data_IF_401399717017
#
_entry.id   IF_401399717017
#
_cell.length_a   1.000
_cell.length_b   1.000
_cell.length_c   1.000
_cell.angle_alpha   90.00
_cell.angle_beta   90.00
_cell.angle_gamma   90.00
#
_symmetry.space_group_name_H-M   'P 1'
#
loop_
_entity.id
_entity.type
_entity.pdbx_description
1 polymer ?
#
# COMPACT_ATOMS: atom_id res chain seq x y z
N UNK A 1 -50.62 18.15 10.01
CA UNK A 1 -49.29 17.94 10.30
C UNK A 1 -47.90 17.81 9.01
N UNK A 2 -47.20 17.95 10.14
CA UNK A 2 -45.89 18.61 9.13
C UNK A 2 -45.14 17.74 8.92
N UNK A 3 -44.52 17.34 7.28
CA UNK A 3 -43.47 16.63 7.12
C UNK A 3 -41.94 16.85 7.56
N UNK A 4 -42.01 17.64 7.80
CA UNK A 4 -41.00 18.79 7.48
C UNK A 4 -39.65 18.93 8.31
N UNK A 5 -39.90 18.22 9.70
CA UNK A 5 -38.92 17.52 10.83
C UNK A 5 -38.36 16.53 11.20
N UNK A 6 -38.83 15.83 10.38
CA UNK A 6 -38.24 14.08 9.77
C UNK A 6 -37.25 14.01 8.75
N UNK A 7 -37.31 14.97 7.91
CA UNK A 7 -36.43 15.56 6.89
C UNK A 7 -35.39 15.87 7.45
N UNK A 8 -34.96 16.99 8.91
CA UNK A 8 -33.43 17.66 8.98
C UNK A 8 -33.22 16.21 10.21
N UNK A 9 -33.81 15.67 10.36
CA UNK A 9 -32.75 14.73 11.30
C UNK A 9 -32.33 13.85 10.75
N UNK A 10 -33.29 13.14 9.55
CA UNK A 10 -31.93 12.02 8.49
C UNK A 10 -31.22 13.10 8.09
N UNK A 11 -30.89 13.87 8.23
CA UNK A 11 -29.62 14.77 7.04
C UNK A 11 -28.56 15.62 8.32
N UNK A 12 -29.00 15.40 9.46
CA UNK A 12 -28.01 15.53 10.55
C UNK A 12 -27.14 14.00 11.24
N UNK A 13 -28.21 13.02 10.73
CA UNK A 13 -27.91 12.04 11.29
C UNK A 13 -26.98 10.94 10.36
N UNK A 14 -26.99 11.54 9.05
CA UNK A 14 -26.52 10.77 8.00
C UNK A 14 -25.10 11.65 7.96
N UNK A 15 -24.61 13.01 7.81
CA UNK A 15 -22.99 13.30 8.33
C UNK A 15 -22.61 12.66 9.38
N UNK A 16 -22.96 12.78 10.59
CA UNK A 16 -22.98 12.44 11.44
C UNK A 16 -21.75 11.25 11.19
N UNK A 17 -22.81 10.11 10.80
CA UNK A 17 -23.04 8.30 10.35
C UNK A 17 -21.41 8.42 9.73
N UNK A 18 -21.42 9.31 8.54
CA UNK A 18 -20.36 8.98 7.42
C UNK A 18 -19.20 9.75 8.15
N UNK A 19 -19.02 10.67 9.07
CA UNK A 19 -18.15 11.26 9.75
C UNK A 19 -17.02 10.15 10.82
N UNK A 20 -17.78 9.86 11.39
CA UNK A 20 -17.89 8.19 12.25
C UNK A 20 -17.31 7.16 11.65
N UNK A 21 -17.72 7.05 10.71
CA UNK A 21 -17.62 5.55 9.83
C UNK A 21 -16.07 6.02 8.94
N UNK A 22 -16.06 7.12 8.53
CA UNK A 22 -14.41 7.32 7.86
C UNK A 22 -13.45 7.29 8.84
N UNK A 23 -13.62 8.26 10.08
CA UNK A 23 -12.95 8.24 11.42
C UNK A 23 -12.24 6.48 11.76
N UNK A 24 -13.45 5.89 11.87
CA UNK A 24 -13.41 4.39 12.35
C UNK A 24 -12.43 3.62 11.11
N UNK A 25 -12.64 4.02 10.14
CA UNK A 25 -11.51 3.36 8.83
C UNK A 25 -10.27 3.69 9.15
N UNK A 26 -9.87 4.77 9.13
CA UNK A 26 -8.70 5.46 8.79
C UNK A 26 -7.79 5.09 10.62
N UNK A 27 -8.64 5.26 11.61
CA UNK A 27 -8.18 4.59 12.73
C UNK A 27 -7.92 3.30 12.46
N UNK A 28 -9.03 2.67 11.91
CA UNK A 28 -8.43 0.67 11.88
C UNK A 28 -7.08 0.90 10.74
N UNK A 29 -7.21 1.37 10.16
CA UNK A 29 -6.13 1.94 8.93
C UNK A 29 -4.67 1.69 9.49
N UNK A 30 -4.37 3.01 10.29
CA UNK A 30 -3.33 3.29 10.98
C UNK A 30 -2.80 2.00 12.01
N UNK A 31 -3.95 1.75 12.33
CA UNK A 31 -3.60 0.56 13.78
C UNK A 31 -3.34 -0.74 12.97
N UNK A 32 -3.26 -1.47 11.84
CA UNK A 32 -3.56 -2.41 11.00
C UNK A 32 -1.75 -2.24 10.43
N UNK A 33 -1.68 -0.83 9.97
CA UNK A 33 -0.11 -0.52 9.40
C UNK A 33 1.10 -0.59 10.70
N UNK A 34 0.55 -0.08 11.78
CA UNK A 34 1.48 -0.08 12.92
C UNK A 34 1.62 -1.93 13.12
N UNK A 35 0.71 -2.59 13.27
CA UNK A 35 0.67 -3.76 13.78
C UNK A 35 1.74 -4.50 12.41
N UNK A 36 1.65 -4.30 11.67
CA UNK A 36 2.07 -5.09 10.07
C UNK A 36 3.69 -4.31 10.52
N UNK A 37 4.23 -3.24 10.69
CA UNK A 37 5.37 -2.49 11.02
C UNK A 37 5.86 -3.15 12.51
N UNK A 38 5.52 -3.21 13.16
CA UNK A 38 5.60 -3.89 14.50
C UNK A 38 6.31 -4.92 14.43
N UNK A 39 5.41 -6.25 13.67
CA UNK A 39 5.62 -7.43 13.42
C UNK A 39 7.20 -7.28 12.40
N UNK A 40 7.45 -6.89 11.13
CA UNK A 40 8.15 -6.94 10.28
C UNK A 40 9.85 -6.58 11.67
N UNK A 41 9.58 -5.50 12.60
CA UNK A 41 10.55 -5.32 12.97
C UNK A 41 10.85 -6.38 14.02
N UNK A 42 9.87 -6.82 14.56
CA UNK A 42 10.18 -7.96 15.87
C UNK A 42 11.02 -8.99 14.89
N UNK A 43 10.24 -9.75 13.61
CA UNK A 43 11.00 -10.32 12.78
C UNK A 43 12.41 -10.05 12.42
N UNK A 44 12.81 -8.89 12.01
CA UNK A 44 14.09 -8.54 11.78
C UNK A 44 15.06 -9.01 13.09
N UNK A 45 14.65 -8.21 14.35
CA UNK A 45 15.41 -8.06 15.08
C UNK A 45 15.29 -9.95 16.06
N UNK A 46 14.49 -10.52 15.75
CA UNK A 46 14.50 -12.18 16.06
C UNK A 46 15.32 -13.18 15.50
N UNK A 47 15.67 -12.62 13.76
CA UNK A 47 16.41 -13.46 12.62
C UNK A 47 17.95 -12.91 13.18
N UNK A 48 17.97 -11.77 13.43
CA UNK A 48 19.34 -11.20 14.25
C UNK A 48 20.22 -11.99 14.99
N UNK A 49 19.38 -11.62 16.11
CA UNK A 49 19.63 -12.43 17.45
C UNK A 49 19.89 -13.54 17.07
N UNK A 50 19.25 -15.02 15.78
CA UNK A 50 19.45 -15.68 15.64
C UNK A 50 20.85 -16.42 15.12
N UNK A 51 21.01 -15.06 14.07
CA UNK A 51 22.43 -15.29 14.00
C UNK A 51 24.07 -14.99 14.64
N UNK A 52 23.22 -14.19 15.29
CA UNK A 52 24.44 -13.36 16.48
C UNK A 52 24.77 -14.97 17.71
N UNK A 53 23.57 -15.53 17.74
CA UNK A 53 23.46 -16.60 18.80
C UNK A 53 24.81 -17.55 17.83
N UNK A 54 24.41 -18.40 16.69
CA UNK A 54 24.95 -18.62 15.97
C UNK A 54 26.80 -18.93 15.43
N UNK A 55 26.72 -17.80 15.99
CA UNK A 55 28.25 -16.62 15.26
C UNK A 55 28.15 -16.87 13.74
N UNK A 56 27.44 -17.39 12.83
CA UNK A 56 27.49 -17.26 11.31
C UNK A 56 26.03 -16.56 11.20
N UNK A 57 26.33 -16.04 9.85
CA UNK A 57 25.49 -15.42 9.06
C UNK A 57 25.77 -16.25 7.94
N UNK A 58 24.78 -16.69 6.97
CA UNK A 58 24.64 -16.94 5.76
C UNK A 58 24.34 -15.84 5.01
N UNK A 59 24.32 -15.83 3.83
CA UNK A 59 23.52 -15.32 2.28
C UNK A 59 22.13 -15.19 2.22
N UNK A 60 21.63 -16.34 3.10
CA UNK A 60 19.98 -16.20 3.09
C UNK A 60 19.48 -15.43 4.39
N UNK A 61 20.19 -15.71 5.27
CA UNK A 61 19.92 -14.87 6.49
C UNK A 61 19.85 -13.39 6.29
N UNK A 62 21.19 -12.55 5.23
CA UNK A 62 21.17 -11.54 4.75
C UNK A 62 20.34 -10.59 4.44
N UNK A 63 19.76 -11.98 3.06
CA UNK A 63 18.59 -11.82 1.93
C UNK A 63 17.34 -11.57 2.67
N UNK A 64 17.34 -12.53 4.03
CA UNK A 64 15.49 -12.34 4.65
C UNK A 64 15.80 -10.83 5.65
N UNK A 65 17.08 -10.78 6.09
CA UNK A 65 16.96 -9.38 6.71
C UNK A 65 16.66 -7.76 5.50
N UNK A 66 16.98 -7.97 4.28
CA UNK A 66 16.99 -7.28 3.61
C UNK A 66 15.45 -6.93 2.90
N UNK A 67 14.89 -8.26 2.95
CA UNK A 67 13.13 -8.60 2.85
C UNK A 67 12.24 -7.67 3.81
N UNK A 68 13.08 -8.06 5.38
CA UNK A 68 11.95 -7.34 6.28
C UNK A 68 12.54 -5.44 6.11
N UNK A 69 13.51 -5.58 5.44
CA UNK A 69 14.06 -3.56 5.94
C UNK A 69 13.09 -3.45 4.48
N UNK A 70 13.27 -3.66 3.21
CA UNK A 70 12.22 -3.39 2.46
C UNK A 70 11.06 -3.60 2.49
N UNK A 71 10.28 -4.50 3.15
CA UNK A 71 8.81 -4.26 3.58
C UNK A 71 8.66 -3.29 4.77
N UNK A 72 9.48 -3.04 5.56
CA UNK A 72 9.71 -2.09 6.55
C UNK A 72 9.68 -0.70 5.90
N UNK A 73 10.27 -0.12 5.00
CA UNK A 73 10.33 0.92 4.09
C UNK A 73 9.26 0.91 3.83
N UNK A 74 8.43 0.32 3.14
CA UNK A 74 7.36 0.40 2.35
C UNK A 74 6.12 0.62 3.50
N UNK A 75 6.28 0.00 4.84
CA UNK A 75 5.72 0.36 6.17
C UNK A 75 5.35 1.86 6.03
N UNK A 76 6.86 2.25 6.19
CA UNK A 76 6.65 3.40 6.53
C UNK A 76 6.83 4.75 5.66
N UNK A 77 6.41 4.48 4.32
CA UNK A 77 6.21 4.71 3.38
C UNK A 77 4.70 5.04 3.07
N UNK A 78 4.03 4.13 3.55
CA UNK A 78 2.92 4.03 3.42
C UNK A 78 2.43 4.65 4.45
N UNK A 79 2.62 4.89 5.55
CA UNK A 79 2.17 5.81 6.94
C UNK A 79 2.27 7.61 7.01
N UNK A 80 3.31 7.83 5.80
CA UNK A 80 3.68 8.78 5.45
C UNK A 80 2.39 9.74 3.97
N UNK A 81 2.11 8.43 3.56
CA UNK A 81 1.81 8.92 2.16
C UNK A 81 -0.25 8.61 2.08
N UNK A 82 -0.50 7.63 2.99
CA UNK A 82 -1.77 7.34 3.68
C UNK A 82 -2.25 6.56 1.79
N UNK A 83 -1.42 6.25 1.11
CA UNK A 83 -2.17 5.78 -0.16
C UNK A 83 -1.26 4.44 -0.46
N UNK A 84 -2.18 3.26 -0.80
CA UNK A 84 -1.22 1.75 -0.51
C UNK A 84 -1.97 1.55 -2.37
N UNK A 85 -1.17 2.59 -2.75
CA UNK A 85 -0.93 1.66 -4.67
C UNK A 85 -0.60 0.31 -5.00
N UNK A 86 -1.42 -0.29 -5.63
CA UNK A 86 -0.95 -1.86 -6.16
C UNK A 86 0.65 -1.92 -6.38
N UNK A 87 1.23 -1.02 -7.10
CA UNK A 87 2.76 -0.64 -7.14
C UNK A 87 3.25 -1.39 -6.42
N UNK A 88 2.94 -1.02 -4.78
CA UNK A 88 4.15 -1.51 -3.65
C UNK A 88 4.05 -3.08 -3.55
N UNK A 89 2.80 -3.59 -3.78
CA UNK A 89 2.67 -4.91 -3.68
C UNK A 89 3.33 -5.91 -5.15
N UNK A 90 3.95 -5.05 -6.47
CA UNK A 90 4.77 -5.72 -7.78
C UNK A 90 5.99 -5.49 -7.54
N UNK A 91 6.01 -4.45 -6.61
CA UNK A 91 7.79 -4.27 -6.04
C UNK A 91 7.65 -5.42 -5.16
N UNK A 92 7.46 -5.27 -4.11
CA UNK A 92 7.64 -6.67 -3.42
C UNK A 92 7.79 -7.85 -3.65
N UNK A 93 7.22 -8.18 -4.77
CA UNK A 93 6.48 -9.94 -5.65
C UNK A 93 8.25 -9.57 -6.18
N UNK A 94 8.69 -8.60 -7.02
CA UNK A 94 10.18 -8.69 -7.91
C UNK A 94 11.24 -9.10 -6.33
N UNK A 95 11.47 -8.10 -5.75
CA UNK A 95 12.54 -8.05 -4.85
C UNK A 95 12.29 -9.81 -4.20
N UNK A 96 10.84 -10.38 -3.85
CA UNK A 96 10.99 -11.60 -3.00
C UNK A 96 11.23 -12.45 -3.70
N UNK A 97 11.19 -12.39 -5.43
CA UNK A 97 11.94 -13.51 -6.47
C UNK A 97 13.13 -13.19 -6.74
N UNK A 98 13.62 -11.96 -6.72
CA UNK A 98 14.43 -11.80 -6.82
C UNK A 98 15.86 -12.53 -5.84
N UNK A 99 15.86 -12.22 -4.40
CA UNK A 99 16.00 -12.76 -3.42
C UNK A 99 16.16 -14.15 -3.65
N UNK A 100 15.09 -15.05 -3.52
CA UNK A 100 14.68 -16.22 -3.93
C UNK A 100 16.02 -16.74 -5.36
N UNK A 101 15.90 -15.78 -6.31
CA UNK A 101 17.03 -16.46 -7.54
C UNK A 101 18.39 -16.48 -6.87
N UNK A 102 18.57 -15.27 -5.65
CA UNK A 102 19.98 -15.02 -5.44
C UNK A 102 20.14 -16.48 -4.61
N UNK A 103 19.47 -17.08 -3.41
CA UNK A 103 19.43 -17.69 -2.49
C UNK A 103 19.96 -19.30 -3.35
N UNK A 104 18.95 -18.94 -4.56
CA UNK A 104 19.18 -20.53 -5.61
C UNK A 104 20.35 -20.42 -6.24
N UNK A 105 20.72 -19.53 -6.68
CA UNK A 105 22.11 -19.44 -7.43
C UNK A 105 23.77 -19.60 -6.31
N UNK A 106 23.39 -19.25 -5.14
CA UNK A 106 24.09 -19.81 -4.02
C UNK A 106 24.68 -21.05 -3.51
N UNK A 107 23.25 -21.62 -3.70
CA UNK A 107 23.60 -23.28 -3.16
C UNK A 107 23.30 -23.79 -3.94
N UNK A 108 23.12 -23.83 -5.37
CA UNK A 108 23.12 -24.65 -6.51
C UNK A 108 24.65 -24.24 -7.50
N UNK A 109 25.27 -24.85 -7.08
CA UNK A 109 26.29 -24.47 -8.13
C UNK A 109 26.10 -25.08 -9.76
N UNK A 110 25.23 -25.67 -9.97
CA UNK A 110 24.81 -26.37 -11.55
C UNK A 110 23.66 -25.63 -11.82
N UNK A 111 23.94 -25.15 -13.71
CA UNK A 111 22.28 -24.22 -14.49
C UNK A 111 21.44 -25.30 -13.85
N UNK A 112 20.36 -25.32 -13.28
CA UNK A 112 19.01 -25.78 -13.24
C UNK A 112 17.90 -24.98 -14.16
N UNK A 113 17.25 -25.68 -14.59
CA UNK A 113 16.20 -25.19 -14.98
C UNK A 113 14.92 -24.02 -14.38
N UNK A 114 15.15 -24.68 -12.96
CA UNK A 114 14.54 -23.34 -11.86
C UNK A 114 15.27 -21.93 -12.21
N UNK A 115 16.11 -22.00 -11.93
CA UNK A 115 16.68 -20.59 -12.52
C UNK A 115 16.17 -19.74 -13.19
N UNK A 116 16.18 -20.13 -14.70
CA UNK A 116 15.78 -19.81 -15.51
C UNK A 116 14.17 -19.39 -15.41
N UNK A 117 13.27 -20.84 -14.79
CA UNK A 117 11.77 -20.16 -14.66
C UNK A 117 11.79 -19.10 -13.66
N UNK A 118 12.74 -18.98 -12.46
CA UNK A 118 11.90 -17.42 -11.79
C UNK A 118 12.61 -16.32 -12.47
N UNK A 119 13.99 -16.49 -13.30
CA UNK A 119 14.38 -14.92 -14.35
C UNK A 119 13.33 -15.04 -15.56
N UNK A 120 12.35 -15.90 -15.85
CA UNK A 120 10.85 -15.82 -16.34
C UNK A 120 9.99 -14.83 -15.53
N UNK A 121 9.67 -15.72 -14.70
CA UNK A 121 8.58 -15.02 -13.89
C UNK A 121 8.80 -13.63 -13.54
N UNK A 122 10.44 -13.27 -13.17
CA UNK A 122 10.75 -11.86 -12.63
C UNK A 122 10.47 -11.20 -13.97
N UNK A 123 11.23 -11.59 -14.85
CA UNK A 123 10.20 -10.82 -16.05
C UNK A 123 9.00 -10.60 -16.73
N UNK A 124 8.42 -11.65 -16.14
CA UNK A 124 6.50 -11.49 -16.13
C UNK A 124 6.13 -10.50 -15.29
N UNK A 125 6.59 -10.47 -14.03
CA UNK A 125 5.89 -9.77 -13.40
C UNK A 125 6.48 -7.66 -13.86
N UNK A 126 7.73 -7.69 -14.31
CA UNK A 126 8.26 -6.48 -15.17
C UNK A 126 7.64 -6.13 -15.82
N UNK A 127 7.08 -7.25 -16.86
CA UNK A 127 6.22 -6.61 -18.09
C UNK A 127 4.62 -6.27 -17.38
N UNK A 128 3.97 -7.11 -16.32
CA UNK A 128 3.07 -6.68 -15.60
C UNK A 128 3.30 -5.09 -14.89
N UNK A 129 4.23 -4.89 -13.97
CA UNK A 129 4.25 -3.73 -14.04
C UNK A 129 4.09 -2.47 -14.60
N UNK A 130 5.27 -2.79 -16.15
CA UNK A 130 5.25 -1.64 -16.90
C UNK A 130 3.35 -1.62 -17.83
N UNK A 131 3.03 -2.68 -17.64
CA UNK A 131 1.40 -2.46 -18.38
C UNK A 131 0.76 -1.57 -16.90
N UNK A 132 0.68 -1.84 -15.63
CA UNK A 132 0.13 -1.27 -14.93
C UNK A 132 0.53 0.15 -14.62
N UNK A 133 1.90 0.82 -15.38
CA UNK A 133 2.38 1.85 -14.83
C UNK A 133 1.59 2.76 -16.17
N UNK A 134 1.70 1.67 -17.52
CA UNK A 134 1.23 2.90 -18.66
C UNK A 134 -0.15 3.13 -18.55
N UNK A 135 -1.19 2.24 -18.18
CA UNK A 135 -2.46 1.73 -17.79
C UNK A 135 -2.77 3.14 -17.24
N UNK A 136 -1.59 3.38 -15.89
CA UNK A 136 -2.21 4.47 -14.67
C UNK A 136 -1.90 6.10 -15.49
N UNK A 137 -1.23 5.61 -15.97
CA UNK A 137 -0.23 7.25 -17.04
C UNK A 137 -1.12 7.92 -18.07
N UNK A 138 -2.10 6.87 -18.34
CA UNK A 138 -2.87 7.14 -19.59
C UNK A 138 -4.63 7.42 -19.41
N UNK A 139 -4.99 6.55 -18.00
CA UNK A 139 -6.13 7.22 -18.15
C UNK A 139 -6.16 7.37 -16.20
N UNK A 140 -5.80 8.83 -15.87
CA UNK A 140 -6.09 9.47 -14.57
C UNK A 140 -7.45 9.43 -14.20
N UNK A 141 -8.22 8.72 -12.91
CA UNK A 141 -9.09 8.41 -12.87
C UNK A 141 -9.83 10.11 -12.48
N UNK A 142 -10.74 10.28 -13.39
CA UNK A 142 -11.41 11.56 -13.51
C UNK A 142 -12.00 11.77 -12.13
N UNK A 143 -11.60 13.26 -11.15
CA UNK A 143 -12.01 13.83 -10.28
C UNK A 143 -13.16 14.13 -10.65
N UNK A 144 -14.26 13.64 -10.03
CA UNK A 144 -15.32 13.84 -10.16
C UNK A 144 -15.91 14.78 -9.39
N UNK A 145 -15.72 15.98 -9.45
CA UNK A 145 -15.82 17.53 -8.58
C UNK A 145 -17.03 17.57 -8.69
N UNK A 146 -17.99 16.81 -7.80
CA UNK A 146 -19.46 17.03 -7.67
C UNK A 146 -19.49 18.45 -7.45
N UNK A 147 -20.21 18.91 -8.36
CA UNK A 147 -21.39 19.70 -8.89
C UNK A 147 -21.98 19.81 -7.24
N UNK A 148 -21.81 21.50 -6.95
CA UNK A 148 -22.69 22.18 -5.98
C UNK A 148 -21.97 23.23 -5.10
N UNK A 149 -22.39 24.50 -5.41
CA UNK A 149 -24.09 24.99 -5.38
C UNK A 149 -24.06 25.72 -6.50
N UNK A 150 -24.99 26.07 -7.39
CA UNK A 150 -25.67 27.33 -7.59
C UNK A 150 -26.30 27.89 -6.82
N UNK A 151 -26.97 29.09 -6.89
CA UNK A 151 -28.36 29.86 -6.15
C UNK A 151 -27.21 30.66 -5.12
N UNK A 152 -26.20 32.22 -5.04
CA UNK A 152 -26.12 32.98 -4.25
C UNK A 152 -25.53 33.90 -4.87
N UNK A 153 -26.67 35.06 -5.21
CA UNK A 153 -26.34 36.44 -5.50
C UNK A 153 -26.50 36.77 -6.94
N UNK A 154 -27.91 36.59 -7.21
CA UNK A 154 -28.75 37.57 -8.55
C UNK A 154 -29.32 38.47 -7.45
N UNK A 155 -28.38 39.28 -6.15
CA UNK A 155 -29.15 39.88 -5.54
C UNK A 155 -28.16 41.18 -4.94
N UNK A 156 -27.32 41.73 -5.93
CA UNK A 156 -26.46 42.96 -5.59
C UNK A 156 -26.16 43.69 -6.94
N UNK A 157 -26.83 44.92 -8.12
CA UNK A 157 -27.46 45.63 -7.44
C UNK A 157 -28.05 46.62 -8.21
N UNK A 158 -29.68 46.93 -8.64
CA UNK A 158 -30.46 48.09 -9.26
C UNK A 158 -29.86 49.20 -8.56
N UNK A 159 -29.58 50.24 -9.59
CA UNK A 159 -29.58 51.53 -9.21
C UNK A 159 -28.60 52.20 -8.11
N UNK A 160 -28.26 53.42 -7.93
CA UNK A 160 -28.44 54.69 -8.76
C UNK A 160 -27.94 54.74 -10.37
#
# INVERSE_FOLDING_TARGET
>A
MTPHRAERLRHAMHRHADSLGNLLVEGFHYLALFAIGGAVAWAAGHTFLGMFERGQATIDDILLLFIYLELGAMVGIYFKTNHMPVRFLIYVSITALTRLLIGDIQHTHKPNMGIVMVCGAILLLALANLVVRFSSARFPAVETSGRKGGEALESHGDRP
#
